data_IF_220150399210
#
_entry.id   IF_220150399210
#
_cell.length_a   1.000
_cell.length_b   1.000
_cell.length_c   1.000
_cell.angle_alpha   90.00
_cell.angle_beta   90.00
_cell.angle_gamma   90.00
#
_symmetry.space_group_name_H-M   'P 1'
#
loop_
_entity.id
_entity.type
_entity.pdbx_description
1 polymer ?
#
# COMPACT_ATOMS: atom_id res chain seq x y z
N UNK A 1 16.44 7.91 38.63
CA UNK A 1 15.74 7.10 37.93
C UNK A 1 14.38 6.86 37.45
N UNK A 2 15.24 6.67 35.96
CA UNK A 2 13.59 7.41 34.61
C UNK A 2 12.99 5.76 34.95
N UNK A 3 11.70 6.00 35.37
CA UNK A 3 10.61 5.07 34.75
C UNK A 3 10.52 5.29 32.94
N UNK A 4 11.02 4.04 32.87
CA UNK A 4 11.13 4.12 31.46
C UNK A 4 9.28 3.86 31.09
N UNK A 5 8.52 4.76 30.24
CA UNK A 5 7.35 5.05 29.76
C UNK A 5 6.46 4.03 29.89
N UNK A 6 5.58 3.34 30.15
CA UNK A 6 4.67 2.50 29.35
C UNK A 6 4.06 3.22 28.05
N UNK A 7 4.00 2.71 26.68
CA UNK A 7 3.08 2.83 25.63
C UNK A 7 2.17 2.48 24.88
N UNK A 8 1.25 2.48 24.76
CA UNK A 8 -0.05 1.70 23.93
C UNK A 8 -0.22 1.87 22.90
N UNK A 9 0.78 0.85 22.20
CA UNK A 9 0.36 1.09 20.42
C UNK A 9 -0.26 -0.26 20.15
N UNK A 10 -0.89 0.23 18.70
CA UNK A 10 -1.91 -0.90 17.86
C UNK A 10 -1.31 -1.45 16.80
N UNK A 11 -1.38 -2.92 16.62
CA UNK A 11 -0.43 -3.23 15.62
C UNK A 11 -1.72 -4.18 14.86
N UNK A 12 -1.83 -4.37 13.58
CA UNK A 12 -2.24 -5.10 12.60
C UNK A 12 -1.46 -6.34 12.68
N UNK A 13 -1.79 -7.61 12.81
CA UNK A 13 -1.01 -8.74 12.27
C UNK A 13 -2.13 -9.00 11.44
N UNK A 14 -1.19 -9.16 10.03
CA UNK A 14 -1.82 -10.50 8.78
C UNK A 14 -1.03 -11.60 9.26
N UNK A 15 -1.95 -13.15 8.90
CA UNK A 15 -1.34 -13.95 8.97
C UNK A 15 -1.07 -14.64 7.56
N UNK A 16 -0.08 -14.38 7.28
CA UNK A 16 0.05 -15.11 5.77
C UNK A 16 1.16 -16.83 5.85
N UNK A 17 1.73 -16.43 4.83
CA UNK A 17 3.18 -17.83 5.07
C UNK A 17 4.61 -16.75 5.70
N UNK A 18 4.17 -15.47 5.79
CA UNK A 18 5.19 -14.75 6.85
C UNK A 18 4.25 -14.01 7.33
N UNK A 19 4.14 -13.36 8.89
CA UNK A 19 3.49 -12.48 9.53
C UNK A 19 4.10 -11.18 9.29
N UNK A 20 2.94 -10.13 8.89
CA UNK A 20 3.23 -9.28 8.30
C UNK A 20 2.78 -7.84 9.76
N UNK A 21 3.49 -7.26 9.95
CA UNK A 21 2.94 -6.39 10.92
C UNK A 21 2.96 -4.73 10.27
N UNK A 22 1.87 -4.54 11.16
CA UNK A 22 1.25 -3.17 10.49
C UNK A 22 0.74 -2.30 11.66
N UNK A 23 2.03 -1.27 12.32
CA UNK A 23 1.53 -0.44 13.63
C UNK A 23 -0.03 0.48 12.32
N UNK A 24 -0.54 0.58 13.42
CA UNK A 24 -1.93 1.01 12.93
C UNK A 24 -1.97 2.71 13.39
N UNK A 25 -1.48 2.81 14.22
CA UNK A 25 -1.49 4.04 15.40
C UNK A 25 -0.54 4.53 15.88
N UNK A 26 -0.23 5.81 15.93
CA UNK A 26 0.95 6.07 16.74
C UNK A 26 0.91 6.07 18.31
N UNK A 27 1.98 5.32 19.13
CA UNK A 27 1.92 4.74 20.11
C UNK A 27 1.63 6.22 21.19
N UNK A 28 0.51 5.53 21.68
CA UNK A 28 0.27 6.58 23.00
C UNK A 28 0.88 6.36 24.06
N UNK A 29 1.73 7.45 24.35
CA UNK A 29 2.34 7.64 26.01
C UNK A 29 1.03 6.83 27.40
N UNK A 30 1.44 5.86 27.69
CA UNK A 30 0.25 5.55 29.25
C UNK A 30 1.21 6.30 30.54
N UNK A 31 2.29 7.12 30.28
CA UNK A 31 2.59 7.68 31.47
C UNK A 31 2.14 8.60 31.92
N UNK A 32 0.53 9.03 32.45
CA UNK A 32 0.34 9.95 32.85
C UNK A 32 0.34 9.94 34.79
N UNK A 33 0.33 11.43 34.91
CA UNK A 33 -0.35 11.73 36.15
C UNK A 33 -1.75 10.97 36.65
N UNK A 34 -1.66 10.74 37.55
CA UNK A 34 -3.08 10.16 38.04
C UNK A 34 -4.47 11.52 37.95
N UNK A 35 -3.85 12.50 37.98
CA UNK A 35 -4.49 14.09 38.07
C UNK A 35 -4.86 14.46 36.39
N UNK A 36 -4.39 14.07 35.48
CA UNK A 36 -4.19 13.91 33.74
C UNK A 36 -5.40 13.30 33.20
N UNK A 37 -6.57 14.06 33.35
CA UNK A 37 -7.82 13.59 33.11
C UNK A 37 -8.06 13.56 31.54
N UNK A 38 -7.28 14.66 30.90
CA UNK A 38 -7.83 14.54 29.41
C UNK A 38 -6.84 13.39 28.78
N UNK A 39 -5.76 12.58 29.26
CA UNK A 39 -4.91 11.85 28.56
C UNK A 39 -5.96 10.53 28.99
N UNK A 40 -6.62 10.41 30.16
CA UNK A 40 -7.20 9.31 31.01
C UNK A 40 -8.38 9.25 29.53
N UNK A 41 -9.46 9.83 29.67
CA UNK A 41 -10.35 10.27 28.44
C UNK A 41 -9.86 9.65 27.42
N UNK A 42 -9.06 10.23 26.29
CA UNK A 42 -8.18 9.78 25.54
C UNK A 42 -8.13 8.40 25.39
N UNK A 43 -7.30 8.19 25.72
CA UNK A 43 -7.12 6.69 26.60
C UNK A 43 -8.25 5.54 26.16
N UNK A 44 -9.39 5.90 27.02
CA UNK A 44 -10.17 5.21 27.27
C UNK A 44 -11.58 5.02 26.16
N UNK A 45 -11.16 6.15 25.37
CA UNK A 45 -12.15 6.55 23.95
C UNK A 45 -11.09 5.51 23.12
N UNK A 46 -10.00 5.34 23.14
CA UNK A 46 -9.30 4.67 22.10
C UNK A 46 -9.45 3.10 22.01
N UNK A 47 -9.79 2.82 23.50
CA UNK A 47 -9.94 1.43 23.75
C UNK A 47 -11.20 1.71 23.81
N UNK A 48 -12.11 1.93 23.59
CA UNK A 48 -13.74 2.00 23.60
C UNK A 48 -13.59 1.78 21.71
N UNK A 49 -13.02 2.54 20.94
CA UNK A 49 -12.93 2.46 19.64
C UNK A 49 -12.34 1.25 19.14
N UNK A 50 -11.29 1.30 19.54
CA UNK A 50 -10.73 -0.37 19.54
C UNK A 50 -11.77 -2.04 19.63
N UNK A 51 -12.23 -1.54 20.94
CA UNK A 51 -12.87 -2.69 21.21
C UNK A 51 -14.36 -2.92 20.43
N UNK A 52 -14.87 -1.52 19.74
CA UNK A 52 -16.05 -1.65 18.94
C UNK A 52 -15.25 -1.69 17.36
N UNK A 53 -14.50 -1.71 16.85
CA UNK A 53 -13.48 -2.05 15.84
C UNK A 53 -13.41 -3.50 15.60
N UNK A 54 -13.23 -4.17 16.88
CA UNK A 54 -13.11 -5.67 16.69
C UNK A 54 -14.53 -6.04 17.08
N UNK A 55 -15.23 -5.93 17.70
CA UNK A 55 -16.72 -6.51 17.72
C UNK A 55 -17.60 -5.98 16.33
N UNK A 56 -17.03 -5.58 15.46
CA UNK A 56 -17.58 -4.79 14.00
C UNK A 56 -17.16 -6.37 13.17
N UNK A 57 -15.22 -6.26 13.35
CA UNK A 57 -14.70 -7.43 12.98
C UNK A 57 -15.11 -8.75 12.87
N UNK A 58 -15.28 -9.09 14.24
CA UNK A 58 -15.98 -10.00 14.57
C UNK A 58 -17.46 -10.74 13.90
N UNK A 59 -18.23 -9.83 14.14
CA UNK A 59 -18.99 -9.67 13.37
C UNK A 59 -19.28 -10.00 11.80
N UNK A 60 -18.14 -9.13 11.58
CA UNK A 60 -18.51 -9.46 9.51
C UNK A 60 -17.51 -10.70 9.62
N UNK A 61 -16.83 -11.27 10.06
CA UNK A 61 -16.44 -12.72 10.31
C UNK A 61 -16.98 -13.73 10.36
N UNK A 62 -18.07 -13.37 11.05
CA UNK A 62 -19.32 -14.92 11.66
C UNK A 62 -20.18 -14.40 11.12
N UNK A 63 -20.67 -13.33 10.31
CA UNK A 63 -22.14 -13.17 9.72
C UNK A 63 -22.12 -12.35 8.69
N UNK A 64 -21.29 -11.70 8.17
CA UNK A 64 -21.68 -10.74 7.38
C UNK A 64 -20.39 -10.78 5.95
N UNK A 65 -19.55 -11.78 6.34
CA UNK A 65 -18.82 -12.50 5.18
C UNK A 65 -19.15 -13.62 4.23
N UNK A 66 -19.91 -13.38 3.16
CA UNK A 66 -20.70 -14.51 2.28
C UNK A 66 -20.06 -15.78 2.83
N UNK A 67 -20.70 -16.61 3.96
CA UNK A 67 -20.43 -18.07 3.51
C UNK A 67 -20.50 -18.63 2.33
N UNK A 68 -19.48 -18.77 2.03
CA UNK A 68 -18.90 -19.84 0.98
C UNK A 68 -19.76 -21.25 0.92
N UNK A 69 -20.84 -20.80 1.06
CA UNK A 69 -21.92 -22.21 0.51
C UNK A 69 -21.04 -23.15 -0.13
N UNK A 70 -20.47 -23.96 0.65
CA UNK A 70 -19.88 -25.36 -0.05
C UNK A 70 -21.54 -25.68 -0.34
N UNK A 71 -22.29 -25.26 -1.62
CA UNK A 71 -23.39 -25.81 -2.32
C UNK A 71 -22.40 -26.72 -3.07
N UNK A 72 -22.32 -27.99 -3.22
CA UNK A 72 -21.89 -29.24 -4.11
C UNK A 72 -22.69 -28.47 -5.29
N UNK A 73 -22.47 -28.44 -6.21
CA UNK A 73 -22.69 -27.74 -7.71
C UNK A 73 -21.49 -27.58 -8.47
N UNK A 74 -20.89 -27.67 -9.54
CA UNK A 74 -19.83 -27.80 -10.24
C UNK A 74 -19.51 -26.41 -10.69
N UNK A 75 -18.95 -25.77 -10.27
CA UNK A 75 -18.56 -24.37 -10.25
C UNK A 75 -16.98 -24.40 -10.08
N UNK A 76 -16.15 -24.12 -11.13
CA UNK A 76 -14.71 -24.17 -11.09
C UNK A 76 -13.97 -23.51 -10.23
N UNK A 77 -13.62 -24.26 -9.01
CA UNK A 77 -12.63 -23.45 -8.20
C UNK A 77 -11.82 -22.26 -8.11
N UNK A 78 -12.44 -21.57 -8.32
CA UNK A 78 -11.48 -20.03 -8.59
C UNK A 78 -11.46 -19.67 -7.63
N UNK A 79 -10.38 -20.20 -6.45
CA UNK A 79 -10.56 -19.74 -5.10
C UNK A 79 -9.34 -18.35 -5.43
N UNK A 80 -9.73 -17.82 -6.17
CA UNK A 80 -8.91 -16.61 -6.31
C UNK A 80 -8.37 -15.74 -5.49
N UNK A 81 -7.02 -16.04 -4.85
CA UNK A 81 -5.90 -15.22 -3.36
C UNK A 81 -5.93 -14.01 -3.41
N UNK A 82 -6.56 -13.30 -2.43
CA UNK A 82 -7.36 -11.84 -2.65
C UNK A 82 -5.99 -11.25 -1.27
N UNK A 83 -5.75 -10.37 -1.32
CA UNK A 83 -4.74 -9.01 -0.61
C UNK A 83 -5.64 -8.09 -0.21
N UNK A 84 -5.91 -8.15 1.25
CA UNK A 84 -6.82 -7.38 1.84
C UNK A 84 -5.46 -5.89 2.79
N UNK A 85 -5.74 -4.96 2.06
CA UNK A 85 -5.22 -3.56 2.74
C UNK A 85 -5.81 -2.52 3.31
N UNK A 86 -5.36 -2.21 4.78
CA UNK A 86 -6.21 -1.16 4.87
C UNK A 86 -5.06 0.25 4.64
N UNK A 87 -5.95 1.34 4.32
CA UNK A 87 -5.03 2.33 4.34
C UNK A 87 -5.79 3.91 4.51
N UNK A 88 -5.36 5.01 5.03
CA UNK A 88 -5.89 6.16 4.92
C UNK A 88 -5.84 7.09 3.95
N UNK A 89 -4.75 7.18 3.12
CA UNK A 89 -5.26 7.11 1.85
C UNK A 89 -5.29 6.49 0.79
N UNK A 90 -5.85 6.52 -0.75
CA UNK A 90 -5.75 5.46 -1.37
C UNK A 90 -6.74 6.04 -2.90
N UNK A 91 -5.56 5.78 -4.04
CA UNK A 91 -6.46 6.41 -5.16
C UNK A 91 -7.22 5.17 -5.92
N UNK A 92 -8.78 5.00 -5.92
CA UNK A 92 -9.52 3.79 -5.92
C UNK A 92 -9.29 3.51 -7.25
N UNK A 93 -9.51 5.39 -8.26
CA UNK A 93 -9.89 5.02 -9.38
C UNK A 93 -8.72 5.26 -10.44
N UNK A 94 -7.41 5.77 -10.38
CA UNK A 94 -6.20 5.23 -10.55
C UNK A 94 -5.77 3.88 -10.37
N UNK A 95 -6.01 3.32 -9.41
CA UNK A 95 -5.89 1.86 -9.33
C UNK A 95 -6.67 0.91 -10.58
N UNK A 96 -7.87 1.31 -10.69
CA UNK A 96 -8.99 0.32 -12.00
C UNK A 96 -8.37 1.21 -13.06
N UNK A 97 -7.94 1.88 -13.39
CA UNK A 97 -7.21 2.80 -14.38
C UNK A 97 -6.19 1.99 -15.14
N UNK A 98 -4.95 1.64 -14.03
CA UNK A 98 -3.70 0.76 -13.65
C UNK A 98 -4.13 -0.80 -13.84
N UNK A 99 -4.85 -1.16 -13.54
CA UNK A 99 -5.77 -2.60 -13.73
C UNK A 99 -6.14 -2.43 -15.21
N UNK A 100 -7.15 -2.05 -15.52
CA UNK A 100 -7.30 -1.42 -17.01
C UNK A 100 -6.46 -1.42 -18.40
N UNK A 101 -5.24 -1.23 -17.69
CA UNK A 101 -3.89 -0.99 -18.62
C UNK A 101 -3.30 -2.38 -18.27
N UNK A 102 -3.38 -3.22 -17.45
CA UNK A 102 -2.50 -4.82 -17.15
C UNK A 102 -1.48 -4.38 -16.48
N UNK A 103 -1.01 -3.34 -15.72
CA UNK A 103 -0.46 -2.77 -15.00
C UNK A 103 -0.37 -2.63 -13.15
N UNK A 104 -1.87 -3.01 -13.02
CA UNK A 104 -2.20 -3.52 -11.53
C UNK A 104 -3.04 -4.85 -11.03
N UNK A 105 -2.90 -5.26 -9.83
CA UNK A 105 -3.77 -6.14 -9.10
C UNK A 105 -5.32 -5.82 -9.92
N UNK A 106 -5.91 -6.75 -10.31
CA UNK A 106 -7.51 -6.72 -9.95
C UNK A 106 -8.26 -6.29 -8.72
N UNK A 107 -8.56 -5.00 -8.62
CA UNK A 107 -9.36 -4.51 -7.69
C UNK A 107 -10.68 -5.41 -7.04
N UNK A 108 -11.16 -6.05 -6.28
CA UNK A 108 -11.72 -6.99 -6.20
C UNK A 108 -13.20 -6.23 -5.15
N UNK A 109 -12.67 -5.17 -4.30
CA UNK A 109 -13.55 -4.78 -3.26
C UNK A 109 -12.48 -3.38 -2.93
N UNK A 110 -13.51 -2.45 -2.74
CA UNK A 110 -12.97 -0.82 -2.03
C UNK A 110 -14.09 -0.60 -0.82
N UNK A 111 -13.42 -0.73 0.38
CA UNK A 111 -14.65 0.36 1.20
C UNK A 111 -14.39 1.39 2.00
N UNK A 112 -15.22 2.27 2.41
CA UNK A 112 -14.54 3.60 3.54
C UNK A 112 -15.01 3.07 4.63
N UNK A 113 -14.29 2.77 5.27
CA UNK A 113 -14.51 2.57 7.22
C UNK A 113 -14.45 3.41 7.63
N UNK A 114 -14.80 3.61 9.36
CA UNK A 114 -15.16 4.67 10.20
C UNK A 114 -13.45 4.94 10.32
N UNK A 115 -13.80 6.52 10.69
CA UNK A 115 -12.46 6.95 10.86
C UNK A 115 -11.02 7.70 9.73
N UNK A 116 -11.48 7.68 8.11
CA UNK A 116 -11.22 7.81 7.53
C UNK A 116 -9.99 6.89 6.92
N UNK A 117 -10.21 5.25 7.40
CA UNK A 117 -9.99 4.25 6.81
C UNK A 117 -10.46 3.61 5.35
N UNK A 118 -9.58 3.07 4.44
CA UNK A 118 -9.98 2.72 3.73
C UNK A 118 -9.73 0.61 3.75
N UNK A 119 -10.50 -0.54 3.75
CA UNK A 119 -10.17 -1.17 3.21
C UNK A 119 -9.98 -1.35 1.73
N UNK A 120 -9.22 -2.48 0.87
CA UNK A 120 -8.93 -2.24 -0.50
C UNK A 120 -8.78 -4.06 -0.56
N UNK A 121 -9.45 -4.65 -1.36
CA UNK A 121 -9.40 -6.12 -1.47
C UNK A 121 -8.61 -6.13 -2.79
N UNK A 122 -7.70 -6.91 -3.60
CA UNK A 122 -7.21 -7.09 -4.73
C UNK A 122 -6.57 -7.93 -4.74
N UNK A 123 -6.46 -8.68 -5.97
CA UNK A 123 -6.04 -10.10 -6.19
C UNK A 123 -4.65 -10.26 -5.89
N UNK A 124 -4.16 -11.27 -5.55
CA UNK A 124 -3.33 -11.69 -4.79
C UNK A 124 -2.00 -11.99 -6.08
N UNK A 125 -1.19 -11.75 -5.61
CA UNK A 125 -0.37 -11.79 -7.39
C UNK A 125 0.90 -12.63 -7.24
N UNK A 126 1.46 -12.32 -5.79
CA UNK A 126 3.00 -13.08 -5.61
C UNK A 126 3.07 -14.53 -5.74
N UNK A 127 2.04 -15.38 -6.21
CA UNK A 127 2.60 -16.34 -7.09
C UNK A 127 2.98 -16.27 -8.40
N UNK A 128 2.77 -15.23 -9.21
CA UNK A 128 3.22 -15.12 -10.60
C UNK A 128 4.67 -13.85 -10.44
N UNK A 129 4.38 -13.17 -9.51
CA UNK A 129 5.02 -12.06 -10.05
C UNK A 129 5.58 -11.71 -8.09
N UNK A 130 6.79 -10.91 -8.30
CA UNK A 130 7.84 -11.15 -6.73
C UNK A 130 8.37 -9.50 -6.93
N UNK A 131 8.75 -8.67 -5.65
CA UNK A 131 9.17 -7.30 -6.30
C UNK A 131 10.15 -7.43 -6.85
N UNK A 132 10.54 -5.80 -7.99
CA UNK A 132 11.71 -6.37 -8.73
C UNK A 132 13.24 -5.87 -7.97
N UNK A 133 14.15 -7.36 -8.13
CA UNK A 133 15.05 -7.12 -7.12
C UNK A 133 16.23 -6.41 -8.24
N UNK A 134 16.72 -5.36 -7.80
CA UNK A 134 17.70 -4.43 -8.47
C UNK A 134 19.16 -5.07 -8.54
N UNK A 135 19.34 -6.38 -8.49
CA UNK A 135 19.88 -7.45 -8.87
C UNK A 135 19.96 -6.88 -10.55
N UNK A 136 21.22 -7.14 -10.91
CA UNK A 136 21.89 -6.73 -12.64
C UNK A 136 21.18 -8.05 -13.34
N UNK A 137 20.58 -9.15 -13.47
CA UNK A 137 20.19 -10.03 -13.53
C UNK A 137 18.86 -10.13 -13.85
N UNK A 138 17.91 -9.01 -13.26
CA UNK A 138 16.30 -8.81 -13.41
C UNK A 138 16.31 -7.36 -14.41
N UNK A 139 17.25 -6.92 -14.31
CA UNK A 139 17.02 -4.99 -14.91
C UNK A 139 17.25 -5.58 -16.49
N UNK A 140 16.20 -5.55 -17.21
CA UNK A 140 16.50 -5.56 -19.19
C UNK A 140 15.92 -4.36 -19.03
N UNK A 141 17.05 -4.01 -20.44
CA UNK A 141 16.44 -3.23 -21.63
C UNK A 141 14.52 -2.98 -21.56
N UNK A 142 13.92 -4.22 -22.06
CA UNK A 142 12.86 -4.52 -22.57
C UNK A 142 12.25 -4.07 -21.15
N UNK A 143 12.04 -4.41 -19.92
CA UNK A 143 11.31 -4.29 -18.44
C UNK A 143 11.52 -2.23 -18.68
N UNK A 144 12.50 -2.05 -18.85
CA UNK A 144 13.46 -0.17 -18.90
C UNK A 144 11.72 0.14 -19.15
N UNK A 145 11.84 -0.18 -21.05
CA UNK A 145 10.84 0.26 -22.11
C UNK A 145 9.74 0.39 -21.55
N UNK A 146 9.43 -0.90 -21.44
CA UNK A 146 7.72 -1.03 -20.90
C UNK A 146 7.21 -0.59 -19.38
N UNK A 147 8.11 -0.45 -18.79
CA UNK A 147 7.72 -0.01 -17.42
C UNK A 147 8.11 2.04 -17.62
N UNK A 148 8.17 2.49 -18.45
CA UNK A 148 8.59 4.01 -19.35
C UNK A 148 7.54 4.20 -19.98
N UNK A 149 7.02 3.52 -20.80
CA UNK A 149 5.84 3.30 -21.73
C UNK A 149 4.76 3.58 -21.04
N UNK A 150 4.83 2.29 -19.88
CA UNK A 150 3.60 2.32 -18.98
C UNK A 150 2.98 3.64 -17.97
N UNK A 151 4.16 3.85 -17.58
CA UNK A 151 3.87 5.11 -16.67
C UNK A 151 4.09 6.67 -17.44
N UNK A 152 4.45 6.66 -18.56
CA UNK A 152 4.36 7.67 -19.64
C UNK A 152 3.02 8.05 -19.91
N UNK A 153 1.89 6.51 -20.16
CA UNK A 153 0.77 6.57 -20.44
C UNK A 153 -0.01 7.00 -18.98
N UNK A 154 0.58 6.16 -17.89
CA UNK A 154 -0.31 7.06 -16.33
C UNK A 154 -0.46 8.65 -16.46
N UNK A 155 0.75 9.45 -16.51
CA UNK A 155 0.63 10.61 -16.76
C UNK A 155 0.04 11.29 -17.44
N UNK A 156 -0.08 10.45 -18.98
CA UNK A 156 -0.49 11.24 -19.95
C UNK A 156 -2.72 10.99 -19.68
N UNK A 157 -2.76 10.11 -18.99
CA UNK A 157 -4.01 9.98 -18.37
C UNK A 157 -4.11 10.86 -17.24
N UNK A 158 -3.36 11.53 -17.18
CA UNK A 158 -3.73 12.88 -15.46
C UNK A 158 -3.30 12.33 -14.16
N UNK A 159 -2.66 11.26 -14.15
CA UNK A 159 -2.26 10.64 -12.76
C UNK A 159 -0.67 10.43 -12.76
N UNK A 160 -0.42 10.91 -11.33
CA UNK A 160 1.25 9.92 -10.66
C UNK A 160 1.13 8.98 -9.93
N UNK A 161 2.28 7.94 -9.90
CA UNK A 161 2.15 6.99 -8.26
C UNK A 161 2.52 7.94 -7.56
N UNK A 162 3.52 8.72 -7.55
CA UNK A 162 4.42 9.38 -6.17
C UNK A 162 5.81 8.68 -5.43
N UNK A 163 5.06 6.97 -5.69
CA UNK A 163 6.34 6.16 -5.01
C UNK A 163 6.78 4.90 -5.86
N UNK A 164 7.30 4.80 -7.05
CA UNK A 164 7.80 4.34 -7.96
C UNK A 164 9.60 4.03 -7.32
N UNK A 165 8.96 3.02 -6.17
CA UNK A 165 10.29 2.52 -5.64
C UNK A 165 10.05 0.95 -6.37
N UNK A 166 11.53 0.11 -6.24
CA UNK A 166 11.67 -1.27 -6.66
C UNK A 166 10.55 -2.24 -5.58
N UNK A 167 10.71 -1.83 -5.10
CA UNK A 167 9.47 -2.51 -3.99
C UNK A 167 7.90 -2.60 -3.85
N UNK A 168 7.37 -1.52 -5.16
CA UNK A 168 6.22 -0.83 -5.45
C UNK A 168 6.29 -1.28 -7.34
N UNK A 169 7.27 -2.07 -7.71
CA UNK A 169 7.05 -2.79 -8.95
C UNK A 169 7.31 -4.09 -8.92
N UNK A 170 6.35 -4.80 -9.36
CA UNK A 170 6.32 -6.22 -8.87
C UNK A 170 6.72 -6.99 -10.50
N UNK A 171 7.62 -7.75 -10.63
CA UNK A 171 8.08 -7.67 -11.78
C UNK A 171 7.85 -9.99 -11.99
N UNK A 172 7.70 -10.17 -13.42
CA UNK A 172 7.35 -11.62 -13.63
C UNK A 172 8.07 -12.84 -12.77
N UNK A 173 7.72 -13.77 -12.17
CA UNK A 173 9.21 -14.94 -11.41
C UNK A 173 9.54 -15.49 -12.93
N UNK A 174 8.77 -15.96 -14.29
CA UNK A 174 9.24 -16.60 -15.02
C UNK A 174 10.23 -15.71 -16.13
N UNK A 175 10.67 -14.41 -15.72
CA UNK A 175 11.50 -13.61 -16.33
C UNK A 175 11.11 -13.62 -17.83
N UNK A 176 10.07 -13.37 -17.64
CA UNK A 176 9.10 -12.65 -18.63
C UNK A 176 8.66 -11.06 -18.87
N UNK A 177 8.81 -10.43 -19.66
CA UNK A 177 8.71 -9.11 -19.97
C UNK A 177 6.99 -8.91 -19.75
N UNK A 178 6.94 -8.50 -18.01
CA UNK A 178 5.47 -7.76 -17.37
C UNK A 178 5.96 -7.23 -15.92
N UNK A 179 5.24 -6.35 -15.65
CA UNK A 179 5.23 -5.87 -14.60
C UNK A 179 3.73 -5.37 -13.98
N UNK A 180 3.88 -5.38 -12.87
CA UNK A 180 2.78 -5.02 -11.83
C UNK A 180 3.22 -3.57 -11.25
N UNK A 181 1.99 -2.45 -10.56
CA UNK A 181 2.32 -1.39 -10.02
C UNK A 181 0.93 -2.02 -8.46
N UNK A 182 2.13 -1.59 -7.22
CA UNK A 182 1.58 -1.85 -6.05
C UNK A 182 1.46 -0.50 -5.37
N UNK A 183 0.64 -0.37 -3.93
CA UNK A 183 1.02 0.64 -3.48
C UNK A 183 0.52 1.71 -3.93
N UNK A 184 -1.00 1.88 -4.02
CA UNK A 184 -1.70 2.97 -4.36
C UNK A 184 -2.05 4.08 -3.28
N UNK A 185 -1.30 4.13 -2.19
CA UNK A 185 -1.32 5.19 -1.35
C UNK A 185 -1.58 6.73 -1.44
N UNK A 186 0.08 6.83 -2.35
CA UNK A 186 0.20 7.87 -2.98
C UNK A 186 -0.18 8.65 -4.28
N UNK A 187 -0.97 7.78 -4.59
CA UNK A 187 -1.31 7.57 -5.99
C UNK A 187 -1.79 8.69 -6.45
N UNK A 188 -2.41 9.48 -7.92
CA UNK A 188 -3.42 10.69 -7.47
C UNK A 188 -3.20 11.41 -8.83
N UNK A 189 -4.33 12.32 -9.24
CA UNK A 189 -3.94 13.30 -9.91
C UNK A 189 -3.02 14.43 -10.11
N UNK A 190 -2.47 14.64 -11.29
CA UNK A 190 -1.79 15.32 -11.32
C UNK A 190 -1.91 16.99 -10.94
N UNK A 191 -1.14 17.52 -10.13
CA UNK A 191 -2.18 18.84 -9.41
C UNK A 191 -2.35 18.99 -8.54
N UNK A 192 -2.83 17.84 -7.61
CA UNK A 192 -4.11 17.67 -7.31
C UNK A 192 -3.10 16.39 -5.63
N UNK A 193 -2.66 15.48 -6.15
CA UNK A 193 -1.78 14.85 -4.99
C UNK A 193 -0.86 15.57 -4.63
N UNK A 194 -0.89 15.23 -2.92
CA UNK A 194 0.59 15.93 -2.41
C UNK A 194 1.33 14.29 -1.60
N UNK A 195 2.73 14.80 -1.52
CA UNK A 195 3.17 13.63 -0.37
C UNK A 195 2.94 13.95 1.01
N UNK A 196 2.70 12.67 1.69
CA UNK A 196 2.58 12.55 3.00
C UNK A 196 2.96 13.26 3.94
N UNK A 197 2.65 14.02 5.56
CA UNK A 197 3.57 14.28 6.27
C UNK A 197 4.86 13.42 7.03
N UNK A 198 5.55 13.86 7.52
CA UNK A 198 6.27 12.52 8.37
C UNK A 198 7.18 11.52 7.22
N UNK A 199 7.06 12.04 5.94
CA UNK A 199 8.27 10.90 4.86
C UNK A 199 9.58 10.90 5.82
N UNK A 200 9.59 9.44 5.17
CA UNK A 200 10.81 8.81 5.47
C UNK A 200 11.50 9.56 4.53
N UNK A 201 12.41 10.39 4.49
CA UNK A 201 13.62 11.02 3.75
C UNK A 201 15.14 10.29 3.73
N UNK A 202 15.31 9.28 4.09
CA UNK A 202 16.30 8.36 3.89
C UNK A 202 16.88 8.12 2.53
N UNK A 203 18.03 8.77 2.01
CA UNK A 203 18.48 8.86 0.35
C UNK A 203 18.81 7.45 -0.33
N UNK A 204 18.13 6.52 0.84
CA UNK A 204 18.86 5.29 0.67
C UNK A 204 17.55 4.73 -0.21
N UNK A 205 16.27 5.28 0.09
CA UNK A 205 14.79 5.24 -0.55
C UNK A 205 14.85 5.65 -2.18
N UNK A 206 15.93 6.54 -2.71
CA UNK A 206 16.04 7.31 -3.56
C UNK A 206 14.65 8.15 -4.05
N UNK A 207 14.40 9.16 -2.73
CA UNK A 207 13.16 10.28 -3.18
C UNK A 207 13.58 11.33 -3.75
N UNK A 208 12.84 11.43 -5.03
CA UNK A 208 13.50 12.41 -5.85
C UNK A 208 13.66 13.72 -5.40
N UNK A 209 14.34 14.58 -5.98
CA UNK A 209 14.29 16.18 -5.57
C UNK A 209 12.94 16.74 -5.56
N UNK A 210 12.87 17.42 -4.44
CA UNK A 210 11.21 18.29 -4.77
C UNK A 210 10.32 17.19 -4.19
N UNK A 211 10.74 16.02 -3.43
CA UNK A 211 9.91 14.91 -2.73
C UNK A 211 9.97 15.31 -1.29
N UNK A 212 9.52 16.37 -0.77
CA UNK A 212 9.11 16.72 0.65
C UNK A 212 7.42 16.85 1.07
N UNK A 213 7.71 17.03 2.69
CA UNK A 213 6.14 16.73 3.26
C UNK A 213 5.05 17.97 2.38
N UNK A 214 4.11 17.56 1.93
CA UNK A 214 2.62 18.39 2.01
C UNK A 214 3.06 19.15 -0.14
N UNK A 215 4.41 18.58 -0.11
CA UNK A 215 4.66 19.07 -1.85
C UNK A 215 3.71 18.12 -3.12
N UNK A 216 3.43 18.75 -4.04
CA UNK A 216 2.68 18.32 -5.02
C UNK A 216 3.46 17.23 -5.28
N UNK A 217 2.92 16.17 -5.65
CA UNK A 217 3.60 15.28 -6.50
C UNK A 217 3.94 15.65 -7.84
N UNK A 218 4.58 15.27 -8.99
CA UNK A 218 5.01 15.74 -10.19
C UNK A 218 5.11 13.99 -10.55
N UNK A 219 4.68 14.60 -12.22
CA UNK A 219 5.52 13.30 -13.09
C UNK A 219 6.60 13.35 -12.91
N UNK A 220 7.52 14.33 -13.26
CA UNK A 220 9.20 13.89 -12.93
C UNK A 220 9.59 13.58 -12.12
N UNK A 221 8.74 13.98 -10.35
CA UNK A 221 9.32 12.83 -9.31
C UNK A 221 9.06 11.44 -9.83
N UNK A 222 8.02 11.22 -10.50
CA UNK A 222 7.47 9.29 -11.46
C UNK A 222 9.08 9.11 -11.98
N UNK A 223 9.48 9.99 -13.06
CA UNK A 223 10.48 9.93 -13.65
C UNK A 223 11.65 10.24 -13.42
N UNK A 224 12.48 10.51 -12.27
CA UNK A 224 13.60 10.40 -11.26
C UNK A 224 13.38 9.39 -10.90
N UNK A 225 12.55 8.46 -9.98
CA UNK A 225 12.36 7.47 -9.10
C UNK A 225 12.94 6.13 -10.22
N UNK A 226 12.18 6.22 -11.70
CA UNK A 226 13.01 5.05 -12.12
C UNK A 226 14.20 5.21 -12.91
N UNK A 227 14.23 6.71 -13.13
CA UNK A 227 15.69 6.43 -13.37
C UNK A 227 16.92 6.10 -12.60
N UNK A 228 16.37 5.82 -11.00
CA UNK A 228 17.26 5.53 -10.13
C UNK A 228 16.94 4.25 -9.89
N UNK A 229 16.09 3.30 -10.72
CA UNK A 229 15.66 1.93 -10.53
C UNK A 229 16.71 1.63 -11.42
N UNK A 230 17.27 1.78 -12.45
CA UNK A 230 17.39 1.43 -14.18
C UNK A 230 18.86 2.07 -14.03
N UNK A 231 19.06 2.80 -13.35
CA UNK A 231 20.50 3.16 -13.30
C UNK A 231 21.68 2.65 -13.79
N UNK A 232 21.78 1.11 -13.47
CA UNK A 232 22.61 0.14 -14.35
C UNK A 232 22.72 -0.09 -15.45
N UNK A 233 21.54 0.12 -16.33
CA UNK A 233 21.29 0.04 -17.72
C UNK A 233 21.79 0.62 -18.42
N UNK A 234 22.69 0.60 -19.67
CA UNK A 234 23.38 1.13 -20.04
C UNK A 234 22.49 1.42 -21.59
N UNK A 235 22.18 2.52 -22.07
CA UNK A 235 20.77 2.88 -23.15
C UNK A 235 22.12 2.98 -24.08
N UNK A 236 21.96 1.74 -24.94
CA UNK A 236 22.87 1.82 -26.40
C UNK A 236 21.84 2.56 -26.84
#
# INVERSE_FOLDING_TARGET
MSLAGATLGFIGLAFTDRTNIQVLEQPIHLDYHHMDVKLRTMTAWYLGALRKAMDRLRRYYEFDLPQLETHGSAIGSDRTKVCVKFATRYSRDTHIWCTSMGIAPPLRGFEALAGGWFMVVMDRIDDVFEPLDTSESRLTNELHELVLKKTTLLHQAGYVHGDLRNTNLMVRKDGQPGFMLVDFDWVGKIGEVCYPMNMNTDPALGCPPGAYDGEIIKADHDMDMLRNIFVGLRVD
#
